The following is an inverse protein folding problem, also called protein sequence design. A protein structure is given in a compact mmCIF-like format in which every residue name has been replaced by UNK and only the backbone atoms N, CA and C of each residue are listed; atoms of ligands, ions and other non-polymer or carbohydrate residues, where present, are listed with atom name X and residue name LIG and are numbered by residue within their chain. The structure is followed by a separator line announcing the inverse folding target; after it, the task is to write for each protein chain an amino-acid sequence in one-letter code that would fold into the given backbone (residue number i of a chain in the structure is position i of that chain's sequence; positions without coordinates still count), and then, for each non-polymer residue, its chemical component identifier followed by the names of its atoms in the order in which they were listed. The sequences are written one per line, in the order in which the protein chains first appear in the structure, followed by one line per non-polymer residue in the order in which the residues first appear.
data_IF_770495899065
#
_entry.id   IF_770495899065
#
_cell.length_a   1.000
_cell.length_b   1.000
_cell.length_c   1.000
_cell.angle_alpha   90.00
_cell.angle_beta   90.00
_cell.angle_gamma   90.00
#
_symmetry.space_group_name_H-M   'P 1'
#
loop_
_entity.id
_entity.type
_entity.pdbx_description
1 polymer ?
#
# COMPACT_ATOMS: atom_id res chain seq x y z
N UNK A 1 -27.69 0.43 15.04
CA UNK A 1 -28.13 0.33 13.55
C UNK A 1 -29.27 0.14 13.65
N UNK A 2 -29.79 0.70 12.97
CA UNK A 2 -31.24 1.21 12.97
C UNK A 2 -31.98 0.12 11.81
N UNK A 3 -32.41 -0.68 11.94
CA UNK A 3 -33.26 -0.97 10.83
C UNK A 3 -34.67 -0.48 10.54
N UNK A 4 -34.89 -0.36 9.03
CA UNK A 4 -35.94 0.59 8.98
C UNK A 4 -37.68 -0.32 8.70
N UNK A 5 -37.43 -1.51 8.22
CA UNK A 5 -38.46 -2.24 8.15
C UNK A 5 -37.97 -4.09 8.49
N UNK A 6 -38.83 -4.30 9.11
CA UNK A 6 -38.83 -5.65 9.23
C UNK A 6 -40.41 -6.60 8.85
N UNK A 7 -40.00 -8.27 8.36
CA UNK A 7 -41.40 -8.40 7.82
C UNK A 7 -40.92 -10.13 8.40
N UNK A 8 -41.73 -11.04 8.59
CA UNK A 8 -42.08 -12.03 8.92
C UNK A 8 -42.52 -12.72 7.64
N UNK A 9 -41.87 -13.78 6.81
CA UNK A 9 -41.89 -14.05 6.06
C UNK A 9 -42.23 -16.19 6.07
N UNK A 10 -43.10 -16.45 5.44
CA UNK A 10 -43.14 -17.88 5.63
C UNK A 10 -43.06 -18.62 3.61
N UNK A 11 -41.84 -18.90 3.52
CA UNK A 11 -41.14 -19.14 2.13
C UNK A 11 -42.20 -20.31 1.45
N UNK A 12 -42.18 -21.45 2.49
CA UNK A 12 -42.97 -22.35 2.23
C UNK A 12 -44.47 -21.81 1.79
N UNK A 13 -45.05 -21.17 1.86
CA UNK A 13 -46.43 -20.75 2.09
C UNK A 13 -46.88 -19.36 1.08
N UNK A 14 -45.39 -18.85 0.42
CA UNK A 14 -45.75 -17.67 -0.19
C UNK A 14 -46.42 -16.46 1.14
N UNK A 15 -46.25 -16.17 1.73
CA UNK A 15 -46.70 -15.25 2.46
C UNK A 15 -45.41 -14.55 3.29
N UNK A 16 -46.16 -13.08 3.01
CA UNK A 16 -45.14 -11.79 4.41
C UNK A 16 -45.87 -11.33 5.27
N UNK A 17 -45.86 -10.50 6.19
CA UNK A 17 -46.31 -9.76 7.13
C UNK A 17 -45.22 -8.91 7.54
N UNK A 18 -45.90 -7.32 7.86
CA UNK A 18 -45.17 -5.93 8.44
C UNK A 18 -44.74 -6.56 9.57
N UNK A 19 -43.95 -6.82 10.22
CA UNK A 19 -43.49 -6.69 11.83
C UNK A 19 -43.84 -5.18 12.03
N UNK A 20 -42.68 -4.23 11.53
CA UNK A 20 -42.24 -3.04 11.59
C UNK A 20 -41.47 -2.39 10.45
N UNK A 21 -42.24 -0.91 10.12
CA UNK A 21 -41.90 -0.22 8.95
C UNK A 21 -42.16 1.40 9.70
N UNK A 22 -41.01 1.93 8.88
CA UNK A 22 -40.59 3.39 8.46
C UNK A 22 -41.10 3.91 7.80
N UNK A 23 -42.46 4.66 7.97
CA UNK A 23 -42.70 5.76 7.16
C UNK A 23 -42.38 6.12 5.74
N UNK A 24 -40.40 6.42 6.16
CA UNK A 24 -39.78 6.73 4.64
C UNK A 24 -39.34 5.54 4.34
N UNK A 25 -39.52 4.22 4.71
CA UNK A 25 -38.80 3.24 3.78
C UNK A 25 -39.45 3.64 2.00
N UNK A 26 -39.34 2.80 1.46
CA UNK A 26 -39.66 2.02 -0.17
C UNK A 26 -40.37 1.14 0.15
N UNK A 27 -40.29 0.39 1.35
CA UNK A 27 -41.37 -0.68 1.28
C UNK A 27 -43.06 -0.16 1.96
N UNK A 28 -42.57 0.98 2.59
CA UNK A 28 -44.06 1.86 2.70
C UNK A 28 -45.57 2.24 1.47
N UNK A 29 -44.80 2.40 0.51
CA UNK A 29 -46.04 2.48 -0.28
C UNK A 29 -46.44 0.44 -0.52
N UNK A 30 -45.30 -0.20 -1.06
CA UNK A 30 -45.69 -1.74 -1.28
C UNK A 30 -46.98 -2.35 -0.27
N UNK A 31 -46.92 -2.05 1.16
CA UNK A 31 -47.34 -2.41 2.21
C UNK A 31 -48.92 -1.79 2.08
N UNK A 32 -49.16 -0.53 1.63
CA UNK A 32 -50.22 -0.13 0.93
C UNK A 32 -51.04 -0.50 0.23
N UNK A 33 -50.60 -1.19 -0.83
CA UNK A 33 -51.05 -1.83 -1.90
C UNK A 33 -51.68 -3.43 -1.49
N UNK A 34 -53.08 -3.27 -1.51
CA UNK A 34 -54.15 -4.06 -1.51
C UNK A 34 -53.91 -5.71 -2.61
N UNK A 35 -53.16 -5.23 -3.71
CA UNK A 35 -52.98 -6.59 -4.86
C UNK A 35 -51.83 -7.32 -4.44
N UNK A 36 -50.89 -6.43 -3.75
CA UNK A 36 -49.33 -7.33 -3.28
C UNK A 36 -49.63 -7.69 -1.43
N UNK A 37 -50.89 -7.79 -0.84
CA UNK A 37 -50.63 -7.67 0.43
C UNK A 37 -50.30 -9.27 1.15
N UNK A 38 -50.13 -10.16 0.76
CA UNK A 38 -50.08 -11.11 0.83
C UNK A 38 -48.99 -12.23 0.62
N UNK A 39 -48.18 -12.11 -0.62
CA UNK A 39 -47.56 -12.38 -1.59
C UNK A 39 -45.64 -12.02 -1.43
N UNK A 40 -45.07 -12.84 -0.78
CA UNK A 40 -43.93 -12.90 -0.82
C UNK A 40 -43.01 -12.06 -2.02
N UNK A 41 -43.57 -13.36 -3.00
CA UNK A 41 -42.83 -13.62 -4.38
C UNK A 41 -43.32 -12.17 -4.72
N UNK A 42 -44.72 -11.75 -5.23
CA UNK A 42 -44.76 -10.73 -5.46
C UNK A 42 -44.61 -9.26 -5.22
N UNK A 43 -44.13 -9.61 -3.62
CA UNK A 43 -43.73 -8.11 -3.32
C UNK A 43 -42.14 -7.94 -3.23
N UNK A 44 -41.19 -9.09 -3.38
CA UNK A 44 -40.13 -8.86 -3.77
C UNK A 44 -39.79 -8.61 -5.18
N UNK A 45 -40.64 -9.06 -6.30
CA UNK A 45 -40.63 -8.64 -7.55
C UNK A 45 -40.82 -6.55 -8.04
N UNK A 46 -42.03 -6.80 -7.01
CA UNK A 46 -42.09 -5.73 -7.24
C UNK A 46 -41.48 -4.40 -6.57
N UNK A 47 -40.64 -4.66 -5.81
CA UNK A 47 -39.51 -3.98 -5.08
C UNK A 47 -38.13 -4.18 -5.85
N UNK A 48 -37.98 -4.96 -6.46
CA UNK A 48 -37.04 -4.95 -7.61
C UNK A 48 -37.33 -4.03 -8.54
N UNK A 49 -38.38 -4.34 -8.99
CA UNK A 49 -38.81 -3.80 -10.45
C UNK A 49 -38.65 -2.17 -10.36
N UNK A 50 -39.11 -1.55 -9.04
CA UNK A 50 -39.56 -0.45 -9.03
C UNK A 50 -38.10 0.21 -8.23
N UNK A 51 -37.49 -0.14 -7.28
CA UNK A 51 -36.69 0.98 -6.52
C UNK A 51 -35.58 -0.15 -6.31
N UNK A 52 -35.04 -1.43 -6.50
CA UNK A 52 -33.56 -1.61 -6.83
C UNK A 52 -32.88 -1.20 -8.31
N UNK A 53 -31.67 -0.66 -7.71
CA UNK A 53 -30.85 -0.23 -9.37
C UNK A 53 -30.27 -1.56 -9.55
N UNK A 54 -30.58 -2.05 -10.47
CA UNK A 54 -30.42 -3.41 -11.25
C UNK A 54 -28.43 -3.66 -11.43
N UNK A 55 -28.06 -2.54 -11.85
CA UNK A 55 -26.77 -2.44 -12.17
C UNK A 55 -25.88 -3.35 -10.93
N UNK A 56 -26.34 -2.37 -9.34
CA UNK A 56 -25.83 -2.76 -8.38
C UNK A 56 -26.22 -4.16 -7.79
N UNK A 57 -27.33 -5.10 -8.46
CA UNK A 57 -28.01 -6.09 -7.92
C UNK A 57 -28.20 -6.87 -8.77
N UNK A 58 -27.35 -6.95 -10.10
CA UNK A 58 -27.91 -8.14 -10.73
C UNK A 58 -28.66 -9.81 -10.28
N UNK A 59 -28.41 -9.92 -9.51
CA UNK A 59 -28.71 -11.82 -9.32
C UNK A 59 -29.89 -11.53 -7.95
N UNK A 60 -30.21 -10.44 -7.83
CA UNK A 60 -30.95 -10.14 -6.37
C UNK A 60 -32.53 -10.58 -6.39
N UNK A 61 -33.07 -11.16 -7.75
CA UNK A 61 -34.21 -11.75 -7.66
C UNK A 61 -34.12 -13.14 -8.04
N UNK A 62 -32.41 -13.73 -8.62
CA UNK A 62 -32.20 -14.93 -8.27
C UNK A 62 -31.80 -15.52 -6.56
N UNK A 63 -31.35 -14.80 -6.07
CA UNK A 63 -30.97 -14.77 -5.03
C UNK A 63 -32.30 -15.12 -4.02
N UNK A 64 -33.11 -14.09 -3.78
CA UNK A 64 -34.12 -13.90 -3.57
C UNK A 64 -35.21 -14.63 -3.23
N UNK A 65 -35.08 -15.78 -4.88
CA UNK A 65 -36.47 -16.64 -4.99
C UNK A 65 -36.60 -17.73 -3.59
N UNK A 66 -37.79 -18.34 -3.47
CA UNK A 66 -37.98 -19.03 -2.31
C UNK A 66 -37.41 -19.83 -2.54
N UNK A 67 -37.35 -21.13 -3.49
CA UNK A 67 -36.67 -22.33 -3.44
C UNK A 67 -34.83 -21.92 -3.05
N UNK A 68 -34.24 -21.25 -4.22
CA UNK A 68 -33.05 -20.50 -3.92
C UNK A 68 -32.44 -20.36 -2.50
N UNK A 69 -33.53 -19.54 -1.83
CA UNK A 69 -33.64 -18.85 -0.30
C UNK A 69 -32.97 -19.96 0.25
N UNK A 70 -34.55 -20.99 0.50
CA UNK A 70 -34.96 -22.22 1.37
C UNK A 70 -33.59 -22.97 1.53
N UNK A 71 -33.16 -23.33 0.20
CA UNK A 71 -31.74 -24.47 -0.08
C UNK A 71 -30.46 -23.25 0.66
N UNK A 72 -30.35 -22.49 0.49
CA UNK A 72 -28.95 -21.57 1.09
C UNK A 72 -29.17 -21.82 2.98
N UNK A 73 -30.44 -21.27 3.55
CA UNK A 73 -31.10 -21.52 4.57
C UNK A 73 -31.13 -22.65 5.22
N UNK A 74 -31.03 -24.17 4.42
CA UNK A 74 -30.21 -25.35 5.13
C UNK A 74 -28.98 -25.38 6.05
N UNK A 75 -28.67 -24.82 5.18
CA UNK A 75 -26.61 -25.33 5.60
C UNK A 75 -26.22 -23.60 6.28
N UNK A 76 -27.41 -22.43 6.14
CA UNK A 76 -27.10 -21.21 6.92
C UNK A 76 -27.92 -20.54 7.64
N UNK A 77 -27.43 -19.63 9.03
CA UNK A 77 -28.63 -19.63 9.71
C UNK A 77 -29.25 -18.00 9.46
N UNK A 78 -28.14 -17.31 8.30
CA UNK A 78 -28.52 -15.74 7.74
C UNK A 78 -27.98 -15.51 6.29
N UNK A 79 -28.42 -14.74 5.94
CA UNK A 79 -28.23 -14.67 4.66
C UNK A 79 -28.67 -13.00 4.71
N UNK A 80 -27.41 -12.15 3.86
CA UNK A 80 -27.56 -10.79 4.03
C UNK A 80 -26.88 -10.28 2.17
N UNK A 81 -27.36 -9.46 1.83
CA UNK A 81 -27.33 -8.72 0.47
C UNK A 81 -27.30 -7.59 0.65
N UNK A 82 -26.11 -6.95 0.21
CA UNK A 82 -26.18 -5.64 0.06
C UNK A 82 -26.53 -4.71 -1.75
N UNK A 83 -27.01 -3.52 -1.57
CA UNK A 83 -27.41 -3.38 -3.06
C UNK A 83 -27.98 -1.76 -3.16
N UNK A 84 -27.65 -0.92 -4.33
CA UNK A 84 -27.83 0.81 -3.98
C UNK A 84 -29.90 0.15 -4.55
N UNK A 85 -30.54 1.13 -3.97
CA UNK A 85 -31.97 1.40 -4.42
C UNK A 85 -32.19 3.01 -5.12
N UNK A 86 -33.23 3.33 -5.54
CA UNK A 86 -33.79 4.61 -5.63
C UNK A 86 -33.48 5.74 -4.46
N UNK A 87 -33.62 6.40 -3.99
CA UNK A 87 -33.30 6.98 -3.08
C UNK A 87 -34.47 7.35 -2.71
N UNK A 88 -34.68 6.82 -1.03
CA UNK A 88 -35.74 6.72 -0.52
C UNK A 88 -36.21 8.41 0.01
N UNK A 89 -37.55 8.46 0.60
CA UNK A 89 -37.68 9.93 1.07
C UNK A 89 -36.94 10.54 1.75
N UNK A 90 -36.41 9.69 2.78
CA UNK A 90 -34.87 10.29 3.77
C UNK A 90 -33.38 10.45 3.25
N UNK A 91 -33.74 9.88 1.46
CA UNK A 91 -32.32 10.37 0.88
C UNK A 91 -31.41 9.48 0.84
N UNK A 92 -31.86 7.80 1.46
CA UNK A 92 -30.68 6.83 1.48
C UNK A 92 -30.84 5.84 -0.10
N UNK A 93 -29.71 5.97 -0.23
CA UNK A 93 -29.60 5.24 -1.48
C UNK A 93 -28.77 3.38 -0.87
N UNK A 94 -28.01 3.34 -0.05
CA UNK A 94 -27.41 1.95 0.08
C UNK A 94 -28.04 1.27 1.18
N UNK A 95 -28.42 -0.17 1.08
CA UNK A 95 -29.82 -0.96 2.07
C UNK A 95 -28.77 -2.33 2.13
N UNK A 96 -29.14 -2.44 2.71
CA UNK A 96 -28.77 -3.90 3.20
C UNK A 96 -30.08 -4.88 3.84
N UNK A 97 -30.04 -5.92 3.16
CA UNK A 97 -31.64 -7.04 3.04
C UNK A 97 -30.52 -7.71 4.11
N UNK A 98 -31.22 -8.38 5.28
CA UNK A 98 -30.56 -8.95 6.36
C UNK A 98 -31.98 -10.21 6.29
N UNK A 99 -31.67 -11.58 6.43
CA UNK A 99 -32.89 -12.35 6.44
C UNK A 99 -31.64 -13.29 7.46
N UNK A 100 -32.77 -13.90 8.31
CA UNK A 100 -32.65 -14.59 9.20
C UNK A 100 -33.51 -16.01 9.70
N UNK A 101 -33.42 -17.29 9.50
CA UNK A 101 -33.91 -18.02 9.55
C UNK A 101 -34.38 -18.22 10.94
N UNK A 102 -35.95 -18.79 11.09
CA UNK A 102 -36.58 -18.46 12.71
C UNK A 102 -36.47 -20.11 12.83
N UNK A 103 -35.73 -20.49 14.11
CA UNK A 103 -35.97 -22.28 14.47
C UNK A 103 -37.61 -22.14 15.34
N UNK A 104 -38.10 -22.74 14.75
CA UNK A 104 -39.56 -23.27 14.67
C UNK A 104 -39.93 -25.00 15.29
N UNK A 105 -38.63 -25.38 15.29
CA UNK A 105 -38.68 -26.91 15.83
C UNK A 105 -39.57 -28.02 15.00
N UNK A 106 -39.47 -27.33 13.80
CA UNK A 106 -40.07 -28.45 12.52
C UNK A 106 -38.79 -28.03 11.33
N UNK A 107 -38.35 -29.06 11.31
CA UNK A 107 -37.35 -28.68 10.30
C UNK A 107 -37.64 -28.45 8.27
N UNK A 108 -38.72 -28.55 8.28
CA UNK A 108 -39.53 -27.99 7.20
C UNK A 108 -40.26 -26.80 7.31
N UNK A 109 -40.08 -26.13 8.29
CA UNK A 109 -40.75 -24.94 8.57
C UNK A 109 -39.90 -23.71 7.99
N UNK A 110 -40.46 -23.08 7.27
CA UNK A 110 -39.17 -22.02 6.55
C UNK A 110 -40.10 -20.68 6.85
N UNK A 111 -39.77 -20.58 7.79
CA UNK A 111 -40.34 -18.96 8.48
C UNK A 111 -39.03 -18.03 8.42
N UNK A 112 -38.84 -17.06 8.35
CA UNK A 112 -37.42 -15.86 8.21
C UNK A 112 -37.84 -14.89 8.58
N UNK A 113 -37.33 -13.96 9.19
CA UNK A 113 -37.11 -12.21 9.64
C UNK A 113 -36.51 -12.03 8.64
N UNK A 114 -36.95 -10.71 7.89
CA UNK A 114 -36.27 -9.78 6.79
C UNK A 114 -36.27 -8.85 7.41
N UNK A 115 -34.84 -8.32 7.22
CA UNK A 115 -35.21 -6.75 7.62
C UNK A 115 -34.05 -5.75 6.50
N UNK A 116 -34.47 -4.40 6.52
CA UNK A 116 -33.86 -4.07 6.22
C UNK A 116 -33.28 -2.81 6.71
N UNK A 117 -32.22 -2.36 6.53
CA UNK A 117 -31.51 -0.92 6.85
C UNK A 117 -30.32 -0.57 5.73
N UNK A 118 -30.21 0.69 6.59
CA UNK A 118 -29.27 1.69 5.46
C UNK A 118 -27.95 1.60 5.86
N UNK A 119 -27.25 1.80 4.64
CA UNK A 119 -25.47 1.36 5.27
C UNK A 119 -24.56 2.24 4.60
N UNK A 120 -25.28 3.42 3.87
CA UNK A 120 -24.58 4.94 3.73
C UNK A 120 -23.35 5.22 3.91
N UNK A 121 -23.40 5.38 5.40
CA UNK A 121 -22.55 5.50 6.37
C UNK A 121 -21.21 4.50 6.08
N UNK A 122 -21.70 3.20 6.15
CA UNK A 122 -20.72 1.96 5.85
C UNK A 122 -20.06 2.40 4.31
N UNK A 123 -20.70 2.63 3.55
CA UNK A 123 -20.39 2.52 2.08
C UNK A 123 -19.49 3.95 1.68
N UNK A 124 -19.77 5.02 2.30
CA UNK A 124 -18.88 6.18 2.48
C UNK A 124 -17.59 5.96 2.95
N UNK A 125 -17.40 5.73 4.03
CA UNK A 125 -16.60 5.43 5.17
C UNK A 125 -15.35 4.38 4.42
N UNK A 126 -16.19 2.69 3.90
CA UNK A 126 -15.66 1.96 3.21
C UNK A 126 -14.77 2.94 2.03
N UNK A 127 -15.48 3.75 0.88
CA UNK A 127 -15.21 4.35 -0.16
C UNK A 127 -13.93 5.13 0.35
N UNK A 128 -14.06 6.19 1.29
CA UNK A 128 -12.82 6.76 1.84
C UNK A 128 -11.58 5.99 2.17
N UNK A 129 -11.47 5.32 2.79
CA UNK A 129 -10.70 3.73 2.92
C UNK A 129 -10.21 3.67 1.59
N UNK A 130 -10.66 2.93 0.89
CA UNK A 130 -10.43 2.63 -0.48
C UNK A 130 -9.42 3.79 -1.17
N UNK A 131 -10.21 5.22 -1.09
CA UNK A 131 -9.51 6.62 -1.68
C UNK A 131 -8.32 6.41 -1.35
N UNK A 132 -7.62 6.47 0.32
CA UNK A 132 -6.54 7.18 0.83
C UNK A 132 -5.67 5.22 0.65
N UNK A 133 -5.88 4.24 0.74
CA UNK A 133 -5.37 3.24 0.05
C UNK A 133 -4.62 2.99 -0.72
N UNK A 134 -5.57 3.76 -2.68
CA UNK A 134 -4.95 3.86 -3.88
C UNK A 134 -4.25 5.32 -3.76
N UNK A 135 -4.29 6.32 -2.81
CA UNK A 135 -3.46 7.55 -3.08
C UNK A 135 -1.93 6.79 -2.23
N UNK A 136 -2.08 6.12 -1.24
CA UNK A 136 -0.67 5.78 -0.25
C UNK A 136 -0.53 4.78 -1.65
N UNK A 137 -1.24 4.11 -2.16
CA UNK A 137 -0.25 2.96 -2.92
C UNK A 137 0.22 3.41 -3.99
N UNK A 138 -0.73 4.81 -4.59
CA UNK A 138 0.57 5.56 -5.75
C UNK A 138 1.81 6.23 -5.33
N UNK A 139 1.53 6.62 -4.25
CA UNK A 139 2.39 7.25 -2.97
C UNK A 139 3.70 6.75 -3.11
N UNK A 140 3.90 5.10 -2.60
CA UNK A 140 4.40 4.43 -2.52
C UNK A 140 5.08 3.73 -3.95
N UNK A 141 4.43 3.38 -4.80
CA UNK A 141 4.91 3.33 -6.21
C UNK A 141 5.61 4.44 -6.66
N UNK A 142 5.34 5.90 -6.77
CA UNK A 142 6.31 6.72 -7.25
C UNK A 142 7.78 6.78 -6.50
N UNK A 143 7.67 6.49 -4.90
CA UNK A 143 8.71 6.85 -4.02
C UNK A 143 9.45 5.33 -4.43
N UNK A 144 8.99 4.32 -4.76
CA UNK A 144 9.63 3.31 -5.31
C UNK A 144 10.41 3.49 -7.21
N UNK A 145 9.95 4.28 -7.89
CA UNK A 145 9.81 4.79 -9.15
C UNK A 145 11.20 5.44 -8.89
N UNK A 146 11.30 6.31 -8.17
CA UNK A 146 12.41 7.35 -7.67
C UNK A 146 13.72 6.40 -7.23
N UNK A 147 13.57 6.04 -6.11
CA UNK A 147 14.48 5.03 -6.07
C UNK A 147 15.08 4.80 -6.37
N UNK A 148 14.18 3.43 -7.68
CA UNK A 148 15.15 2.83 -8.32
C UNK A 148 16.10 3.43 -9.42
N UNK A 149 15.47 4.65 -9.73
CA UNK A 149 16.41 5.58 -10.67
C UNK A 149 17.05 6.07 -10.31
N UNK A 150 17.25 6.68 -9.13
CA UNK A 150 18.57 7.05 -8.34
C UNK A 150 19.63 6.28 -7.84
N UNK A 151 19.03 4.90 -7.62
CA UNK A 151 20.37 3.61 -7.73
C UNK A 151 20.74 2.90 -8.61
N UNK A 152 20.10 3.57 -10.09
CA UNK A 152 20.80 3.34 -11.15
C UNK A 152 22.04 4.25 -11.46
N UNK A 153 21.86 4.91 -10.72
CA UNK A 153 23.25 6.21 -10.78
C UNK A 153 24.19 5.91 -9.53
N UNK A 154 24.30 5.29 -9.13
CA UNK A 154 24.83 5.05 -7.58
C UNK A 154 25.39 3.12 -8.04
N UNK A 155 26.42 3.00 -7.28
CA UNK A 155 26.98 1.62 -7.15
C UNK A 155 26.76 1.06 -6.40
N UNK A 156 26.86 2.06 -5.28
CA UNK A 156 26.23 1.28 -3.63
C UNK A 156 25.53 2.54 -3.19
N UNK A 157 24.17 2.18 -2.21
CA UNK A 157 23.64 2.97 -1.57
C UNK A 157 23.55 2.14 0.01
N UNK A 158 24.36 1.70 0.75
CA UNK A 158 24.17 1.89 2.40
C UNK A 158 23.51 2.53 3.22
N UNK A 159 22.77 2.12 4.02
CA UNK A 159 21.95 3.02 5.27
C UNK A 159 23.19 2.06 6.51
N UNK A 160 23.60 3.36 7.22
CA UNK A 160 24.47 2.95 8.12
C UNK A 160 23.83 3.52 9.72
N UNK A 161 24.02 2.49 10.65
CA UNK A 161 24.07 3.01 11.87
C UNK A 161 25.55 3.34 12.97
N UNK A 162 25.77 4.12 12.87
CA UNK A 162 27.02 4.62 13.48
C UNK A 162 27.47 4.49 15.16
N UNK A 163 26.11 4.39 15.57
CA UNK A 163 25.80 3.93 17.38
C UNK A 163 25.91 2.51 17.46
N UNK A 164 25.70 1.41 16.46
CA UNK A 164 25.35 -0.05 16.79
C UNK A 164 26.18 -0.51 15.79
N UNK A 165 27.08 -0.16 15.21
CA UNK A 165 28.50 0.16 13.88
C UNK A 165 27.88 -1.19 13.10
N UNK A 166 26.46 -0.98 12.16
CA UNK A 166 25.52 -1.64 11.53
C UNK A 166 25.44 -1.48 10.33
N UNK A 167 24.97 -1.46 9.26
CA UNK A 167 24.81 -0.96 7.96
C UNK A 167 23.64 -1.83 7.08
N UNK A 168 22.61 -1.42 6.35
CA UNK A 168 22.14 -2.08 5.65
C UNK A 168 21.81 -1.67 4.32
N UNK A 169 22.01 -2.46 3.10
CA UNK A 169 22.09 -2.54 1.79
C UNK A 169 20.32 -2.10 1.23
N UNK A 170 20.39 -0.94 0.80
CA UNK A 170 19.57 -0.33 0.13
C UNK A 170 19.12 -0.60 -1.72
N UNK A 171 20.52 -0.59 -1.98
CA UNK A 171 20.62 -0.70 -3.29
C UNK A 171 22.38 -0.92 -3.53
N UNK A 172 22.35 -2.15 -4.47
CA UNK A 172 24.04 -2.16 -5.27
C UNK A 172 24.28 -3.21 -6.27
N UNK A 173 24.65 -3.60 -6.67
CA UNK A 173 25.11 -3.83 -7.61
C UNK A 173 25.69 -5.50 -7.17
N UNK A 174 25.45 -6.52 -7.63
CA UNK A 174 25.78 -7.62 -7.14
C UNK A 174 26.85 -8.30 -7.07
N UNK A 175 27.94 -7.73 -7.47
CA UNK A 175 29.08 -8.20 -7.46
C UNK A 175 29.47 -7.63 -5.52
N UNK A 176 28.86 -6.69 -5.21
CA UNK A 176 29.07 -5.93 -4.04
C UNK A 176 28.32 -6.51 -3.10
N UNK A 177 27.17 -6.89 -3.74
CA UNK A 177 25.90 -7.72 -2.57
C UNK A 177 26.52 -8.98 -2.54
N UNK A 178 27.68 -9.56 -3.35
CA UNK A 178 28.47 -10.89 -2.88
C UNK A 178 29.10 -10.50 -1.52
N UNK A 179 29.92 -9.57 -2.28
CA UNK A 179 30.95 -9.45 -0.93
C UNK A 179 30.54 -8.91 0.66
N UNK A 180 29.73 -8.17 0.74
CA UNK A 180 29.03 -7.21 1.27
C UNK A 180 27.74 -7.92 2.11
N UNK A 181 27.37 -8.46 1.89
CA UNK A 181 25.72 -8.84 1.92
C UNK A 181 24.54 -7.71 1.90
N UNK A 182 23.42 -7.81 2.63
CA UNK A 182 22.52 -6.99 2.92
C UNK A 182 22.27 -6.63 4.26
N UNK A 183 23.26 -6.58 4.98
CA UNK A 183 23.85 -6.26 6.11
C UNK A 183 24.53 -6.84 6.93
N UNK A 184 25.49 -6.15 8.08
CA UNK A 184 26.39 -6.42 8.85
C UNK A 184 27.23 -5.64 9.55
N UNK A 185 28.15 -5.95 10.04
CA UNK A 185 28.97 -4.65 10.60
C UNK A 185 29.93 -3.80 9.69
N UNK A 186 29.74 -2.53 9.98
CA UNK A 186 30.44 -1.45 9.25
C UNK A 186 32.20 -1.88 9.29
N UNK A 187 32.92 -2.03 10.40
CA UNK A 187 33.94 -2.13 10.80
C UNK A 187 34.62 -3.70 10.26
N UNK A 188 33.76 -4.71 10.26
CA UNK A 188 34.09 -5.87 9.45
C UNK A 188 34.06 -5.76 7.98
N UNK A 189 33.07 -5.36 7.54
CA UNK A 189 32.76 -5.35 5.73
C UNK A 189 33.50 -4.21 4.89
N UNK A 190 33.60 -2.85 5.69
CA UNK A 190 34.02 -2.02 5.08
C UNK A 190 35.43 -2.58 4.83
N UNK A 191 36.46 -3.00 6.10
CA UNK A 191 37.64 -3.44 5.55
C UNK A 191 37.70 -4.03 4.82
N UNK A 192 37.35 -5.53 4.58
CA UNK A 192 37.21 -6.82 3.73
C UNK A 192 36.82 -5.78 2.02
N UNK A 193 35.83 -5.03 1.93
CA UNK A 193 35.74 -4.41 0.68
C UNK A 193 36.57 -3.91 0.03
N UNK A 194 36.91 -2.77 1.11
CA UNK A 194 38.56 -1.91 0.27
C UNK A 194 40.07 -2.89 0.21
N UNK A 195 39.47 -4.35 0.82
CA UNK A 195 41.01 -4.76 0.34
C UNK A 195 40.92 -5.57 -0.79
N UNK A 196 39.53 -5.90 -1.33
CA UNK A 196 39.19 -6.26 -2.63
C UNK A 196 38.74 -5.72 -3.52
N UNK A 197 38.53 -4.56 -3.06
CA UNK A 197 38.13 -3.64 -4.73
C UNK A 197 39.14 -1.95 -4.52
N UNK A 198 39.74 -1.54 -3.32
CA UNK A 198 40.37 -0.33 -3.64
C UNK A 198 42.29 -0.73 -4.62
N UNK A 199 42.28 0.16 -5.16
CA UNK A 199 43.38 -0.14 -6.09
C UNK A 199 44.60 0.42 -4.35
N UNK A 200 45.70 -0.29 -4.92
CA UNK A 200 46.73 -0.21 -3.83
C UNK A 200 47.45 1.25 -3.10
N UNK A 201 47.64 2.16 -4.46
CA UNK A 201 47.83 3.31 -4.26
C UNK A 201 46.59 4.15 -3.22
N UNK A 202 45.49 4.11 -3.35
CA UNK A 202 44.42 4.39 -2.43
C UNK A 202 43.96 3.76 -1.19
N UNK A 203 44.46 2.54 -0.97
CA UNK A 203 44.36 1.86 0.39
C UNK A 203 44.06 2.54 1.81
N UNK A 204 45.45 3.53 1.77
CA UNK A 204 45.59 4.08 3.62
C UNK A 204 44.58 5.18 3.00
N UNK A 205 44.34 6.23 2.29
CA UNK A 205 43.01 7.45 2.25
C UNK A 205 41.93 6.74 2.53
N UNK A 206 41.90 5.35 1.78
CA UNK A 206 40.37 4.68 1.90
C UNK A 206 40.21 4.24 3.17
N UNK A 207 41.33 3.87 4.02
CA UNK A 207 41.74 3.14 4.90
C UNK A 207 40.62 4.30 6.14
N UNK A 208 41.08 5.66 6.13
CA UNK A 208 41.32 6.77 6.70
C UNK A 208 39.82 6.84 6.59
N UNK A 209 38.93 7.33 5.48
CA UNK A 209 37.75 7.44 4.85
C UNK A 209 36.65 7.10 5.51
N UNK A 210 36.83 5.46 5.75
CA UNK A 210 36.19 4.48 5.81
C UNK A 210 35.86 4.39 7.49
N UNK A 211 37.08 4.62 7.95
CA UNK A 211 36.86 4.57 9.41
C UNK A 211 35.84 5.48 10.03
N UNK A 212 34.81 4.31 10.69
CA UNK A 212 33.36 4.79 11.12
C UNK A 212 33.60 5.67 12.51
N UNK A 213 34.23 5.44 13.18
CA UNK A 213 35.11 5.48 14.49
C UNK A 213 34.94 7.18 14.84
N UNK A 214 35.70 7.68 13.69
CA UNK A 214 35.95 9.36 13.20
C UNK A 214 34.69 9.76 12.47
N UNK A 215 33.97 8.81 11.83
CA UNK A 215 32.93 9.64 11.04
C UNK A 215 32.04 10.72 11.44
N UNK A 216 31.40 10.37 12.80
CA UNK A 216 30.89 11.24 12.98
C UNK A 216 31.32 12.56 13.71
N UNK A 217 32.36 12.83 14.14
CA UNK A 217 33.48 13.99 14.44
C UNK A 217 33.31 14.62 13.20
N UNK A 218 33.94 14.19 11.77
CA UNK A 218 34.59 14.58 10.92
C UNK A 218 32.52 15.16 9.88
N UNK A 219 31.59 14.54 10.26
CA UNK A 219 30.28 15.14 9.97
C UNK A 219 29.54 16.36 10.87
N UNK A 220 30.42 15.86 11.94
CA UNK A 220 29.83 17.35 13.41
C UNK A 220 29.16 18.86 12.48
N UNK A 221 29.55 19.09 11.86
CA UNK A 221 29.16 20.61 11.20
C UNK A 221 29.22 20.34 9.57
N UNK A 222 28.88 19.41 8.92
CA UNK A 222 29.01 19.10 7.74
C UNK A 222 27.72 17.81 6.96
N UNK A 223 27.58 18.68 6.04
CA UNK A 223 26.16 17.23 5.97
C UNK A 223 26.39 16.06 4.94
N UNK A 224 27.95 16.27 4.18
CA UNK A 224 28.06 15.49 3.52
C UNK A 224 30.26 15.07 3.88
N UNK A 225 30.97 14.25 3.81
CA UNK A 225 31.99 14.30 3.42
C UNK A 225 32.41 13.22 1.72
N UNK A 226 33.49 13.30 1.05
CA UNK A 226 33.65 12.25 0.11
C UNK A 226 35.08 11.78 -0.25
N UNK A 227 35.62 11.16 -1.12
CA UNK A 227 36.70 11.05 -1.67
C UNK A 227 36.39 10.42 -3.03
N UNK A 228 37.56 10.49 -3.63
CA UNK A 228 37.42 9.81 -5.17
C UNK A 228 38.97 8.76 -4.46
N UNK A 229 38.44 7.67 -5.68
CA UNK A 229 39.51 6.50 -5.54
C UNK A 229 39.53 5.62 -6.83
N UNK A 230 40.31 5.16 -7.08
CA UNK A 230 40.60 3.88 -7.98
C UNK A 230 40.46 2.54 -7.93
N UNK A 231 39.41 1.70 -8.38
CA UNK A 231 39.50 0.21 -8.27
C UNK A 231 40.53 -0.66 -9.04
N UNK A 232 40.62 -1.70 -8.31
CA UNK A 232 41.77 -2.50 -8.89
C UNK A 232 41.77 -3.13 -10.23
N UNK A 233 40.23 -2.77 -10.72
CA UNK A 233 39.98 -2.80 -12.31
C UNK A 233 39.99 -1.73 -13.20
N UNK A 234 40.53 -0.56 -12.15
CA UNK A 234 40.79 0.85 -12.88
C UNK A 234 40.22 1.77 -13.17
N UNK A 235 38.91 1.43 -12.66
CA UNK A 235 37.39 2.51 -13.07
C UNK A 235 37.61 3.25 -11.45
N UNK A 236 37.46 4.65 -11.84
CA UNK A 236 37.55 5.94 -10.56
C UNK A 236 35.85 5.70 -10.25
N UNK A 237 36.10 5.65 -8.76
CA UNK A 237 34.91 6.03 -8.28
C UNK A 237 34.95 7.27 -7.20
N UNK A 238 33.79 7.87 -6.61
CA UNK A 238 33.09 8.64 -5.63
C UNK A 238 32.72 7.78 -4.75
N UNK A 239 32.93 8.02 -3.74
CA UNK A 239 32.42 8.10 -2.10
C UNK A 239 32.11 8.80 -1.34
N UNK A 240 30.83 9.21 -0.83
CA UNK A 240 30.23 9.76 -0.01
C UNK A 240 29.84 9.15 0.86
N UNK A 241 29.64 9.94 2.40
CA UNK A 241 29.14 9.91 3.23
C UNK A 241 28.12 11.28 3.86
N UNK A 242 26.65 10.55 3.61
CA UNK A 242 25.81 11.99 3.75
C UNK A 242 24.88 11.34 4.95
N UNK A 243 24.75 13.02 5.80
CA UNK A 243 24.32 12.77 7.08
C UNK A 243 22.69 12.22 6.76
N UNK A 244 21.68 11.40 7.44
CA UNK A 244 20.61 11.02 7.78
C UNK A 244 19.97 11.74 8.95
N UNK A 245 20.37 11.40 10.22
CA UNK A 245 20.03 11.37 11.08
C UNK A 245 20.94 12.26 12.05
N UNK A 246 20.39 12.77 12.86
CA UNK A 246 21.50 13.09 14.21
C UNK A 246 20.45 13.40 15.41
N UNK A 247 21.11 12.73 16.81
CA UNK A 247 20.12 13.01 18.16
C UNK A 247 19.77 14.23 18.23
N UNK A 248 19.29 14.30 19.54
CA UNK A 248 19.02 15.91 19.88
C UNK A 248 19.71 17.00 20.46
N UNK A 249 21.52 15.94 20.50
CA UNK A 249 22.49 16.45 21.22
C UNK A 249 23.27 16.93 19.48
N UNK A 250 22.61 17.13 18.69
CA UNK A 250 22.83 17.22 16.92
C UNK A 250 24.21 16.61 16.77
N UNK A 251 24.50 15.84 17.29
CA UNK A 251 25.26 14.25 17.22
C UNK A 251 25.22 13.36 15.85
N UNK A 252 26.13 13.15 15.12
CA UNK A 252 25.61 12.14 13.50
C UNK A 252 25.27 10.96 13.90
N UNK A 253 24.06 10.51 13.79
CA UNK A 253 23.54 8.87 14.49
C UNK A 253 23.34 7.94 13.21
N UNK A 254 22.92 7.98 12.06
CA UNK A 254 23.19 7.34 10.64
C UNK A 254 23.39 8.80 10.02
N UNK A 255 24.21 7.49 8.76
CA UNK A 255 24.31 7.81 7.52
C UNK A 255 24.10 6.74 6.31
N UNK A 256 24.12 7.57 5.13
CA UNK A 256 24.18 7.17 3.97
C UNK A 256 25.83 7.00 3.55
N UNK A 257 25.94 5.94 3.05
CA UNK A 257 27.28 5.34 2.54
C UNK A 257 26.71 5.88 0.55
N UNK A 258 27.45 6.62 0.35
CA UNK A 258 27.04 5.87 -1.43
C UNK A 258 28.11 6.16 -2.48
N UNK A 259 28.44 5.05 -3.18
CA UNK A 259 28.99 5.27 -4.53
C UNK A 259 28.83 5.39 -5.40
N UNK A 260 29.68 6.37 -6.53
CA UNK A 260 29.21 6.44 -7.49
C UNK A 260 30.06 6.12 -8.97
N UNK A 261 30.31 5.38 -10.09
CA UNK A 261 30.89 5.56 -11.31
C UNK A 261 31.43 6.88 -11.58
N UNK A 262 32.60 7.43 -11.39
CA UNK A 262 33.08 8.59 -11.95
C UNK A 262 34.29 8.82 -13.25
N UNK A 263 34.20 7.86 -13.74
CA UNK A 263 35.21 7.19 -14.94
C UNK A 263 35.21 8.22 -16.15
N UNK A 264 34.37 8.08 -16.96
CA UNK A 264 33.79 8.88 -17.78
C UNK A 264 34.20 10.72 -17.57
N UNK A 265 33.72 11.05 -16.27
CA UNK A 265 33.84 12.46 -15.55
C UNK A 265 35.80 12.89 -15.52
N UNK A 266 36.24 11.72 -14.90
CA UNK A 266 37.60 11.82 -14.50
C UNK A 266 38.81 11.55 -15.78
N UNK A 267 38.22 10.41 -16.66
CA UNK A 267 38.98 11.00 -17.74
C UNK A 267 38.85 12.10 -18.72
N UNK A 268 37.74 13.00 -19.23
CA UNK A 268 37.57 14.30 -19.43
C UNK A 268 38.25 15.28 -19.13
N UNK A 269 38.12 15.05 -17.31
CA UNK A 269 38.98 15.96 -16.45
C UNK A 269 40.72 16.36 -17.12
N UNK A 270 41.28 15.02 -16.90
CA UNK A 270 42.39 14.69 -17.64
C UNK A 270 42.78 15.00 -19.00
N UNK A 271 42.02 14.59 -19.61
CA UNK A 271 42.47 14.90 -21.09
C UNK A 271 42.43 16.78 -21.19
N UNK A 272 41.04 17.05 -20.27
CA UNK A 272 41.45 18.78 -20.69
C UNK A 272 42.59 19.46 -19.91
N UNK A 273 43.45 18.89 -19.45
CA UNK A 273 44.36 19.49 -17.75
C UNK A 273 45.62 19.37 -18.68
N UNK A 274 45.59 18.07 -19.73
CA UNK A 274 46.95 17.34 -20.54
C UNK A 274 46.63 18.69 -21.71
N UNK A 275 45.46 19.00 -22.45
CA UNK A 275 45.93 19.70 -23.07
C UNK A 275 46.09 21.13 -22.95
N UNK A 276 45.22 21.95 -22.15
CA UNK A 276 45.58 23.00 -21.25
C UNK A 276 47.59 23.09 -20.96
N UNK A 277 48.01 22.24 -20.21
CA UNK A 277 49.35 21.85 -20.26
C UNK A 277 50.33 22.11 -21.85
N UNK A 278 49.84 20.97 -22.35
CA UNK A 278 50.45 21.53 -23.59
C UNK A 278 50.07 22.63 -24.67
N UNK A 279 49.18 23.63 -24.45
CA UNK A 279 48.95 24.66 -24.74
C UNK A 279 50.09 26.09 -24.11
N UNK A 280 50.46 25.80 -22.62
CA UNK A 280 50.97 26.83 -21.67
C UNK A 280 52.31 26.21 -22.10
N UNK A 281 53.10 25.10 -22.57
CA UNK A 281 54.36 24.85 -22.92
C UNK A 281 54.59 25.05 -24.53
N UNK A 282 53.18 25.52 -25.19
CA UNK A 282 53.70 25.65 -26.93
C UNK A 282 53.59 27.22 -26.67
N UNK A 283 53.22 28.21 -26.15
CA UNK A 283 52.89 29.58 -25.61
C UNK A 283 54.04 30.01 -24.97
N UNK A 284 55.03 29.27 -24.23
CA UNK A 284 56.23 29.93 -23.45
C UNK A 284 57.68 29.45 -24.68
N UNK A 285 57.41 28.57 -25.45
CA UNK A 285 58.66 28.38 -26.69
C UNK A 285 58.41 29.52 -28.00
#
# INVERSE_FOLDING_TARGET
VDYTSFYLCDLANDTMETIKQSVHSNWAEIDGMTELKSGYTSRIRYYYDHYVIRESAPDFLQKMERHALIEYLRNHKRFAYRYQSVKNHAGHEYFELQVIRLETGNRDDYKIIMGFRYIDDIVQEDMKKKQQMEETMADLKMNNEIISAISKMYWIIYRMDLLHDTYEEISSQESMHRLTGRSGKISVQFTKAREKIVAPEFQERMREFLDASTLAERLKNREEVSTEYRAITGVWHQARFIVKLRNEAGEVTNVLYVTRDINDQKISELESREELRRTAEENES
#
